data_IF_682078194786
#
_entry.id   IF_682078194786
#
_cell.length_a   1.000
_cell.length_b   1.000
_cell.length_c   1.000
_cell.angle_alpha   90.00
_cell.angle_beta   90.00
_cell.angle_gamma   90.00
#
_symmetry.space_group_name_H-M   'P 1'
#
loop_
_entity.id
_entity.type
_entity.pdbx_description
1 polymer ?
#
# COMPACT_ATOMS: atom_id res chain seq x y z
N UNK A 1 6.58 -11.52 -9.32
CA UNK A 1 6.00 -10.60 -7.95
C UNK A 1 5.70 -11.69 -7.35
N UNK A 2 5.82 -11.47 -5.42
CA UNK A 2 5.65 -12.51 -4.48
C UNK A 2 4.28 -11.67 -3.69
N UNK A 3 2.89 -12.19 -3.53
CA UNK A 3 1.94 -11.61 -2.50
C UNK A 3 2.43 -12.20 -1.73
N UNK A 4 2.40 -11.59 -0.33
CA UNK A 4 3.28 -12.19 1.22
C UNK A 4 1.92 -11.38 1.95
N UNK A 5 1.81 -12.29 3.15
CA UNK A 5 1.07 -11.20 4.03
C UNK A 5 2.13 -10.75 5.27
N UNK A 6 1.35 -10.18 6.13
CA UNK A 6 2.13 -9.64 7.14
C UNK A 6 1.71 -9.95 8.20
N UNK A 7 1.88 -10.63 9.55
CA UNK A 7 1.20 -11.78 9.99
C UNK A 7 1.80 -11.06 11.62
N UNK A 8 0.84 -10.37 12.75
CA UNK A 8 1.47 -10.12 13.58
C UNK A 8 2.39 -10.86 14.66
N UNK A 9 1.63 -12.48 14.65
CA UNK A 9 2.43 -13.64 14.85
C UNK A 9 3.52 -13.57 15.10
N UNK A 10 4.35 -13.16 13.80
CA UNK A 10 5.82 -13.15 13.78
C UNK A 10 6.56 -12.28 14.96
N UNK A 11 6.38 -11.91 15.53
CA UNK A 11 6.11 -11.00 17.05
C UNK A 11 6.65 -12.04 18.17
N UNK A 12 6.33 -13.48 18.32
CA UNK A 12 6.19 -14.72 18.55
C UNK A 12 7.67 -15.49 18.40
N UNK A 13 7.75 -15.35 16.92
CA UNK A 13 8.47 -16.13 16.18
C UNK A 13 10.28 -15.67 16.75
N UNK A 14 10.68 -16.02 17.89
CA UNK A 14 12.28 -15.33 18.53
C UNK A 14 13.49 -15.82 17.35
N UNK A 15 12.92 -17.13 16.90
CA UNK A 15 13.99 -17.29 15.77
C UNK A 15 13.89 -16.11 14.34
N UNK A 16 12.86 -15.25 14.14
CA UNK A 16 12.72 -14.48 13.02
C UNK A 16 13.24 -13.87 13.57
N UNK A 17 12.84 -13.05 14.62
CA UNK A 17 13.30 -11.87 14.84
C UNK A 17 14.69 -11.51 15.05
N UNK A 18 15.14 -12.66 15.75
CA UNK A 18 16.69 -12.54 15.85
C UNK A 18 17.36 -12.32 14.22
N UNK A 19 16.87 -13.17 13.13
CA UNK A 19 17.23 -12.76 12.06
C UNK A 19 17.33 -11.63 11.34
N UNK A 20 16.00 -11.49 11.92
CA UNK A 20 15.83 -9.78 11.36
C UNK A 20 16.52 -8.84 11.87
N UNK A 21 16.66 -8.87 12.58
CA UNK A 21 17.75 -7.71 13.84
C UNK A 21 19.16 -8.32 13.09
N UNK A 22 19.52 -9.41 13.10
CA UNK A 22 21.34 -9.40 13.01
C UNK A 22 20.58 -9.49 11.30
N UNK A 23 19.99 -9.41 10.71
CA UNK A 23 20.60 -9.15 9.27
C UNK A 23 19.96 -7.84 8.66
N UNK A 24 18.79 -7.47 9.11
CA UNK A 24 18.64 -6.04 8.74
C UNK A 24 19.26 -5.05 9.45
N UNK A 25 19.50 -5.32 10.60
CA UNK A 25 19.72 -3.99 11.93
C UNK A 25 21.52 -4.01 11.84
N UNK A 26 21.97 -4.88 11.47
CA UNK A 26 23.10 -5.42 12.00
C UNK A 26 23.76 -5.85 13.41
N UNK A 27 22.48 -6.07 14.12
CA UNK A 27 23.14 -6.09 15.81
C UNK A 27 23.51 -7.48 15.77
N UNK A 28 24.51 -7.67 16.76
CA UNK A 28 25.49 -8.77 17.03
C UNK A 28 24.87 -9.93 17.45
N UNK A 29 24.99 -11.20 17.63
CA UNK A 29 23.88 -12.22 17.84
C UNK A 29 23.39 -12.13 19.49
N UNK A 30 24.66 -11.47 20.12
CA UNK A 30 24.30 -11.43 22.00
C UNK A 30 22.71 -10.21 21.97
N UNK A 31 23.16 -9.57 21.17
CA UNK A 31 22.33 -8.16 20.95
C UNK A 31 20.56 -8.46 20.36
N UNK A 32 20.83 -9.15 19.48
CA UNK A 32 19.93 -9.44 18.50
C UNK A 32 18.63 -10.46 19.55
N UNK A 33 19.59 -11.50 20.29
CA UNK A 33 18.43 -11.99 20.87
C UNK A 33 18.31 -11.49 22.21
N UNK A 34 18.76 -10.42 22.78
CA UNK A 34 18.40 -10.00 23.97
C UNK A 34 17.37 -8.89 23.22
N UNK A 35 16.70 -8.64 22.31
CA UNK A 35 15.98 -7.88 21.70
C UNK A 35 14.75 -8.39 21.57
N UNK A 36 15.40 -9.65 20.72
CA UNK A 36 14.10 -10.62 20.72
C UNK A 36 13.41 -10.84 21.79
N UNK A 37 14.07 -11.40 22.80
CA UNK A 37 13.42 -11.59 23.99
C UNK A 37 12.52 -10.46 24.80
N UNK A 38 13.15 -9.22 24.50
CA UNK A 38 12.19 -8.23 24.99
C UNK A 38 11.41 -8.30 24.51
N UNK A 39 10.73 -8.35 22.84
CA UNK A 39 10.18 -8.45 22.36
C UNK A 39 8.87 -9.77 22.75
N UNK A 40 9.02 -10.74 22.76
CA UNK A 40 8.40 -11.82 23.36
C UNK A 40 8.01 -11.29 24.94
N UNK A 41 8.61 -10.89 25.74
CA UNK A 41 8.41 -10.83 27.02
C UNK A 41 7.31 -9.19 27.05
N UNK A 42 7.08 -8.34 26.36
CA UNK A 42 6.44 -7.80 25.82
C UNK A 42 5.28 -8.13 25.56
N UNK A 43 5.36 -8.75 24.27
CA UNK A 43 3.93 -9.13 23.75
C UNK A 43 2.59 -10.32 24.92
N UNK A 44 3.74 -11.07 25.55
CA UNK A 44 3.20 -11.71 26.49
C UNK A 44 2.84 -10.87 27.65
N UNK A 45 2.87 -9.81 28.23
CA UNK A 45 3.24 -9.34 29.39
C UNK A 45 2.16 -8.00 29.26
N UNK A 46 1.67 -7.62 28.23
CA UNK A 46 0.90 -6.56 27.54
C UNK A 46 -0.58 -7.34 27.22
N UNK A 47 -1.52 -7.68 27.71
CA UNK A 47 -2.47 -8.05 27.06
C UNK A 47 -2.93 -7.69 25.94
N UNK A 48 -2.99 -6.06 26.24
CA UNK A 48 -3.64 -5.02 24.81
C UNK A 48 -2.88 -5.50 23.54
N UNK A 49 -1.31 -6.34 23.48
CA UNK A 49 -0.86 -6.39 22.50
C UNK A 49 -1.37 -7.41 22.19
N UNK A 50 -2.27 -8.31 22.82
CA UNK A 50 -3.20 -9.54 21.86
C UNK A 50 -1.82 -10.62 21.77
N UNK A 51 -0.88 -10.55 22.39
CA UNK A 51 0.12 -11.76 22.10
C UNK A 51 0.22 -11.46 20.90
N UNK A 52 1.24 -10.44 20.08
CA UNK A 52 1.54 -10.08 18.61
C UNK A 52 0.34 -10.03 17.69
N UNK A 53 -0.83 -10.11 18.32
CA UNK A 53 -1.59 -10.31 17.23
C UNK A 53 -2.51 -9.02 17.10
N UNK A 54 -2.04 -7.71 17.50
CA UNK A 54 -2.91 -6.48 17.97
C UNK A 54 -2.84 -6.14 16.34
N UNK A 55 -4.02 -5.38 15.53
CA UNK A 55 -4.33 -4.91 13.99
C UNK A 55 -2.85 -3.83 14.21
N UNK A 56 -2.63 -2.86 15.19
CA UNK A 56 -1.66 -2.11 14.97
C UNK A 56 -0.21 -2.45 14.33
N UNK A 57 0.39 -3.46 14.87
CA UNK A 57 1.52 -4.04 14.26
C UNK A 57 1.40 -4.44 12.88
N UNK A 58 0.31 -4.29 12.52
CA UNK A 58 0.27 -5.01 10.90
C UNK A 58 -0.98 -4.13 10.16
N UNK A 59 -0.81 -2.91 10.50
CA UNK A 59 -1.74 -2.10 10.09
C UNK A 59 -1.36 -1.36 8.84
N UNK A 60 -0.50 -1.81 7.47
CA UNK A 60 -0.40 -1.70 6.52
C UNK A 60 -0.46 -2.61 5.64
N UNK A 61 0.16 -2.16 4.14
CA UNK A 61 0.46 -2.89 2.99
C UNK A 61 1.26 -1.72 2.48
N UNK A 62 2.22 -2.41 1.77
CA UNK A 62 3.01 -1.86 0.91
C UNK A 62 3.67 -2.69 -0.43
N UNK A 63 4.12 -1.90 -1.60
CA UNK A 63 4.97 -2.19 -2.48
C UNK A 63 6.58 -2.48 -2.30
N UNK A 64 6.93 -3.66 -2.81
CA UNK A 64 8.58 -3.38 -2.22
C UNK A 64 9.10 -3.26 -3.73
N UNK A 65 10.08 -3.18 -4.36
CA UNK A 65 10.82 -3.16 -5.68
C UNK A 65 12.31 -3.87 -5.11
N UNK A 66 12.82 -5.11 -6.34
CA UNK A 66 13.47 -6.15 -5.67
C UNK A 66 14.90 -5.66 -5.49
N UNK A 67 15.67 -5.94 -4.56
CA UNK A 67 16.44 -5.51 -4.40
C UNK A 67 17.15 -6.77 -4.39
N UNK A 68 19.10 -6.44 -3.91
CA UNK A 68 19.91 -7.76 -2.81
C UNK A 68 20.06 -7.25 -2.07
N UNK A 69 19.81 -7.72 -0.75
CA UNK A 69 19.91 -8.04 0.61
C UNK A 69 20.73 -8.99 0.98
N UNK A 70 22.54 -8.53 1.68
CA UNK A 70 23.51 -9.75 1.87
C UNK A 70 23.24 -9.77 3.37
N UNK A 71 23.49 -10.87 3.51
CA UNK A 71 23.77 -12.12 3.01
C UNK A 71 22.69 -13.55 2.43
N UNK A 72 20.97 -12.53 2.28
CA UNK A 72 19.96 -13.55 2.16
C UNK A 72 20.49 -13.69 0.44
N UNK A 73 20.62 -12.90 -0.11
CA UNK A 73 20.37 -12.47 -1.92
C UNK A 73 19.20 -11.78 -1.97
N UNK A 74 19.16 -12.22 -3.79
CA UNK A 74 17.64 -11.43 -3.96
C UNK A 74 16.30 -11.49 -3.68
N UNK A 75 15.74 -10.27 -2.81
CA UNK A 75 14.34 -10.22 -2.59
C UNK A 75 13.86 -9.82 -3.70
N UNK A 76 12.77 -10.45 -4.32
CA UNK A 76 11.97 -10.35 -5.74
C UNK A 76 11.18 -9.14 -5.20
N UNK A 77 10.58 -8.66 -5.92
CA UNK A 77 9.38 -7.82 -6.56
C UNK A 77 8.71 -8.17 -5.19
N UNK A 78 7.60 -7.69 -3.98
CA UNK A 78 7.01 -7.88 -3.69
C UNK A 78 5.35 -6.84 -3.25
N UNK A 79 4.34 -7.77 -3.34
CA UNK A 79 3.42 -6.51 -2.39
C UNK A 79 3.03 -7.59 -1.00
N UNK A 80 3.02 -6.52 -0.03
CA UNK A 80 2.54 -7.74 1.34
C UNK A 80 1.64 -7.06 2.11
N UNK A 81 0.76 -7.48 2.29
CA UNK A 81 -0.37 -6.81 2.99
C UNK A 81 -0.48 -7.64 4.27
N UNK A 82 -0.84 -6.68 5.37
CA UNK A 82 -1.32 -7.10 6.36
C UNK A 82 -2.61 -7.32 7.20
N UNK A 83 -2.57 -8.40 8.01
CA UNK A 83 -3.82 -8.49 8.62
C UNK A 83 -4.48 -7.40 9.25
N UNK A 84 -4.06 -6.76 10.33
CA UNK A 84 -4.43 -5.60 10.56
C UNK A 84 -5.10 -4.36 10.36
N UNK A 85 -4.20 -4.10 8.70
CA UNK A 85 -5.38 -3.16 8.05
C UNK A 85 -6.59 -3.72 7.15
N UNK A 86 -6.78 -4.93 6.99
CA UNK A 86 -7.55 -6.11 6.33
C UNK A 86 -8.99 -5.89 7.79
N UNK A 87 -8.17 -6.60 8.92
CA UNK A 87 -9.25 -6.16 9.57
C UNK A 87 -9.99 -4.91 10.61
N UNK A 88 -9.21 -3.99 10.24
CA UNK A 88 -9.51 -2.52 10.62
C UNK A 88 -11.06 -2.12 9.44
N UNK A 89 -10.47 -2.47 7.93
CA UNK A 89 -11.47 -2.23 6.76
C UNK A 89 -12.80 -2.87 7.04
N UNK A 90 -12.49 -4.52 7.50
CA UNK A 90 -13.37 -5.21 8.06
C UNK A 90 -14.66 -4.71 9.02
N UNK A 91 -13.97 -4.03 10.05
CA UNK A 91 -14.80 -3.37 10.90
C UNK A 91 -15.19 -2.02 10.51
N UNK A 92 -15.04 -1.57 9.60
CA UNK A 92 -15.69 -0.11 8.93
C UNK A 92 -16.54 -0.65 8.14
N UNK A 93 -16.59 -2.09 7.94
CA UNK A 93 -18.08 -2.57 6.76
C UNK A 93 -17.50 -2.54 5.12
N UNK A 94 -16.59 -2.76 4.93
CA UNK A 94 -15.56 -2.73 3.57
C UNK A 94 -15.00 -3.85 3.25
N UNK A 95 -15.02 -4.89 3.76
CA UNK A 95 -14.25 -6.38 3.49
C UNK A 95 -14.32 -6.85 2.50
N UNK A 96 -15.94 -6.35 1.36
CA UNK A 96 -15.76 -7.14 -0.04
C UNK A 96 -15.20 -6.21 -0.54
N UNK A 97 -14.28 -5.10 -0.33
CA UNK A 97 -13.85 -4.14 -1.28
C UNK A 97 -12.36 -3.45 -0.69
N UNK A 98 -12.12 -3.75 0.23
CA UNK A 98 -10.52 -2.94 0.64
C UNK A 98 -9.38 -3.64 -0.07
N UNK A 99 -9.58 -5.10 0.85
CA UNK A 99 -8.40 -6.17 0.02
C UNK A 99 -8.10 -5.72 -1.37
N UNK A 100 -8.96 -5.97 -2.49
CA UNK A 100 -9.18 -5.71 -3.70
C UNK A 100 -8.50 -4.40 -4.03
N UNK A 101 -8.85 -3.34 -3.63
CA UNK A 101 -8.46 -2.09 -3.60
C UNK A 101 -7.06 -1.88 -3.28
N UNK A 102 -6.39 -2.48 -1.77
CA UNK A 102 -4.76 -2.43 -1.84
C UNK A 102 -4.35 -2.76 -2.31
N UNK A 103 -4.81 -4.09 -2.99
CA UNK A 103 -4.16 -4.83 -3.57
C UNK A 103 -3.38 -4.25 -5.34
N UNK A 104 -4.51 -3.65 -5.41
CA UNK A 104 -4.56 -2.94 -6.69
C UNK A 104 -3.82 -1.48 -6.72
N UNK A 105 -3.84 -0.63 -5.43
CA UNK A 105 -3.20 0.52 -5.21
C UNK A 105 -1.86 -0.34 -4.96
N UNK A 106 -0.77 -1.00 -4.58
CA UNK A 106 0.50 -1.69 -3.88
C UNK A 106 0.56 -2.31 -5.56
N UNK A 107 -0.29 -2.48 -6.45
CA UNK A 107 0.71 -2.88 -8.07
C UNK A 107 0.56 -1.75 -8.98
N UNK A 108 -0.14 -0.49 -8.65
CA UNK A 108 -0.02 0.76 -8.68
C UNK A 108 1.64 0.81 -8.88
N UNK A 109 2.23 0.83 -7.54
CA UNK A 109 3.29 0.95 -7.83
C UNK A 109 4.37 0.21 -8.43
N UNK A 110 3.89 -1.08 -8.12
CA UNK A 110 5.05 -1.50 -9.16
C UNK A 110 5.21 -1.15 -11.17
N UNK A 111 3.70 -0.55 -11.18
CA UNK A 111 3.71 0.13 -12.33
C UNK A 111 4.51 0.98 -12.34
N UNK A 112 4.50 1.88 -11.24
CA UNK A 112 5.66 3.35 -10.91
C UNK A 112 6.81 2.65 -11.02
N UNK A 113 7.73 1.44 -10.45
CA UNK A 113 8.80 1.02 -10.18
C UNK A 113 9.45 0.81 -11.46
N UNK A 114 8.28 0.04 -12.72
CA UNK A 114 9.19 -0.62 -13.88
C UNK A 114 9.22 1.24 -14.94
N UNK A 115 8.30 1.87 -14.74
CA UNK A 115 8.30 2.94 -15.29
C UNK A 115 9.41 4.18 -14.74
N UNK A 116 9.97 4.16 -13.63
CA UNK A 116 10.81 4.87 -13.52
C UNK A 116 9.76 6.87 -13.01
N UNK A 117 9.19 6.24 -12.32
CA UNK A 117 7.81 6.80 -12.35
C UNK A 117 8.79 8.08 -10.54
N UNK A 118 8.59 7.30 -9.73
CA UNK A 118 9.23 7.73 -8.37
C UNK A 118 10.26 9.07 -8.81
N UNK A 119 10.42 10.30 -8.05
CA UNK A 119 11.25 10.91 -7.94
C UNK A 119 12.36 11.26 -7.00
N UNK A 120 13.39 11.59 -7.00
CA UNK A 120 14.59 10.98 -5.99
C UNK A 120 14.66 12.05 -4.92
N UNK A 121 13.65 13.25 -5.16
CA UNK A 121 13.81 14.30 -3.56
C UNK A 121 12.12 13.40 -2.99
N UNK A 122 12.75 13.26 -1.82
CA UNK A 122 11.75 13.16 -0.58
C UNK A 122 11.09 14.53 -0.38
N UNK A 123 10.04 14.43 -1.15
CA UNK A 123 8.71 15.67 -0.19
C UNK A 123 7.56 15.00 -0.86
N UNK A 124 6.54 16.35 0.14
CA UNK A 124 5.06 15.63 0.57
C UNK A 124 4.47 16.03 -1.11
N UNK A 125 4.76 16.87 -2.11
CA UNK A 125 4.78 16.83 -3.41
C UNK A 125 4.71 15.34 -4.21
N UNK A 126 6.41 14.80 -4.21
CA UNK A 126 6.63 13.92 -4.71
C UNK A 126 5.68 12.29 -4.22
N UNK A 127 5.71 12.63 -2.87
CA UNK A 127 5.02 11.60 -1.93
C UNK A 127 3.11 11.62 -2.34
N UNK A 128 2.95 12.76 -2.44
CA UNK A 128 1.39 12.93 -3.09
C UNK A 128 1.17 12.32 -4.67
N UNK A 129 2.30 12.64 -5.36
CA UNK A 129 1.84 12.74 -7.21
C UNK A 129 1.76 10.86 -7.05
N UNK A 130 3.07 10.39 -6.42
CA UNK A 130 3.14 8.92 -6.36
C UNK A 130 1.49 8.35 -5.89
N UNK A 131 1.09 8.30 -4.64
CA UNK A 131 0.07 8.15 -3.86
C UNK A 131 -1.10 8.28 -5.23
N UNK A 132 -1.57 9.73 -5.24
CA UNK A 132 -2.28 9.65 -6.42
C UNK A 132 -2.90 9.10 -7.41
N UNK A 133 -1.52 8.79 -8.07
CA UNK A 133 -1.32 7.97 -9.23
C UNK A 133 -2.01 6.45 -8.81
N UNK A 134 -1.48 6.16 -8.29
CA UNK A 134 -1.27 4.68 -7.57
C UNK A 134 -2.98 4.41 -7.20
N UNK A 135 -3.72 5.27 -6.53
CA UNK A 135 -5.07 5.02 -6.55
C UNK A 135 -5.58 5.29 -7.92
N UNK A 136 -5.02 6.12 -8.64
CA UNK A 136 -5.79 6.13 -10.32
C UNK A 136 -5.81 4.97 -10.72
N UNK A 137 -4.45 4.11 -11.02
CA UNK A 137 -4.28 3.39 -11.30
C UNK A 137 -5.38 1.88 -10.74
N UNK A 138 -5.47 1.93 -9.58
CA UNK A 138 -6.27 0.54 -8.47
C UNK A 138 -8.13 1.16 -8.91
N UNK A 139 -8.43 2.51 -9.24
CA UNK A 139 -9.88 2.41 -9.91
C UNK A 139 -9.71 2.39 -10.99
N UNK A 140 -8.73 2.42 -11.98
CA UNK A 140 -8.36 2.29 -13.45
C UNK A 140 -9.07 0.88 -13.76
N UNK A 141 -8.24 -0.50 -13.01
CA UNK A 141 -8.14 -1.58 -13.23
C UNK A 141 -9.32 -2.19 -12.63
N UNK A 142 -9.58 -1.79 -11.38
CA UNK A 142 -11.33 -2.09 -10.54
C UNK A 142 -12.37 -1.69 -11.11
N UNK A 143 -12.34 -0.82 -12.18
CA UNK A 143 -13.60 -0.42 -12.78
C UNK A 143 -13.73 -0.84 -13.97
N UNK A 144 -13.00 -1.50 -14.72
CA UNK A 144 -12.46 -1.59 -16.15
C UNK A 144 -12.97 -2.91 -16.44
N UNK A 145 -13.94 -3.03 -17.93
CA UNK A 145 -14.52 -4.48 -18.00
C UNK A 145 -13.63 -5.52 -18.46
N UNK A 146 -12.59 -5.26 -18.65
CA UNK A 146 -11.33 -5.92 -18.61
C UNK A 146 -10.19 -6.23 -17.73
N UNK A 147 -10.75 -5.47 -16.36
CA UNK A 147 -9.68 -5.98 -14.99
C UNK A 147 -10.93 -6.42 -13.99
N UNK A 148 -11.03 -5.96 -13.08
CA UNK A 148 -11.74 -6.85 -11.84
C UNK A 148 -13.68 -6.35 -12.16
N UNK A 149 -13.57 -5.46 -13.21
CA UNK A 149 -14.65 -5.22 -14.05
C UNK A 149 -16.21 -4.70 -12.41
N UNK A 150 -15.70 -4.00 -11.15
CA UNK A 150 -16.63 -4.21 -9.85
C UNK A 150 -17.81 -3.20 -10.31
N UNK A 151 -18.82 -3.70 -9.61
CA UNK A 151 -19.99 -2.73 -9.56
C UNK A 151 -20.04 -1.76 -9.29
N UNK A 152 -20.77 -0.45 -9.92
CA UNK A 152 -20.55 0.58 -8.74
C UNK A 152 -21.31 1.05 -7.92
N UNK A 153 -22.37 0.18 -6.96
CA UNK A 153 -22.05 0.44 -5.80
C UNK A 153 -21.17 -0.03 -4.88
N UNK A 154 -20.10 -0.55 -5.25
CA UNK A 154 -18.30 -1.36 -4.84
C UNK A 154 -17.47 -0.03 -5.05
N UNK A 155 -18.28 0.86 -6.34
CA UNK A 155 -16.71 1.44 -6.71
C UNK A 155 -16.88 2.46 -5.26
N UNK A 156 -18.25 3.27 -5.40
CA UNK A 156 -18.36 4.22 -4.43
C UNK A 156 -17.83 3.80 -2.69
N UNK A 157 -17.79 2.25 -2.48
CA UNK A 157 -17.21 2.22 -1.24
C UNK A 157 -15.83 1.99 -0.90
N UNK A 158 -15.22 1.80 -2.77
CA UNK A 158 -13.61 1.11 -2.72
C UNK A 158 -13.00 3.16 -2.61
N UNK A 159 -13.95 4.10 -2.78
CA UNK A 159 -13.43 5.80 -2.51
C UNK A 159 -13.30 6.11 -1.58
N UNK A 160 -14.15 5.17 -0.37
CA UNK A 160 -13.87 5.66 0.72
C UNK A 160 -12.82 4.91 1.75
N UNK A 161 -12.21 4.17 0.67
CA UNK A 161 -11.12 3.18 1.52
C UNK A 161 -9.99 4.10 0.91
N UNK A 162 -9.79 4.63 -0.13
CA UNK A 162 -8.94 5.56 -0.69
C UNK A 162 -9.24 7.19 0.06
N UNK A 163 -10.05 7.30 0.01
CA UNK A 163 -10.03 8.52 1.13
C UNK A 163 -9.52 8.54 3.18
N UNK A 164 -9.78 7.06 3.54
CA UNK A 164 -9.67 6.98 4.49
C UNK A 164 -8.09 6.31 5.17
N UNK A 165 -7.44 6.76 3.85
CA UNK A 165 -5.66 6.64 3.94
C UNK A 165 -5.38 8.39 3.86
N UNK A 166 -6.01 8.48 3.57
CA UNK A 166 -5.24 10.09 2.89
C UNK A 166 -5.27 10.97 4.89
N UNK A 167 -4.57 11.88 4.59
CA UNK A 167 -3.56 12.57 5.81
C UNK A 167 -4.10 13.75 5.63
N UNK A 168 -3.50 15.00 6.99
CA UNK A 168 -3.40 16.37 6.54
C UNK A 168 -1.94 17.07 7.28
N UNK A 169 -1.05 16.32 6.95
CA UNK A 169 0.55 15.93 6.95
C UNK A 169 0.89 16.99 6.55
N UNK A 170 0.46 18.29 5.58
CA UNK A 170 1.17 19.00 4.66
C UNK A 170 2.64 18.46 4.79
N UNK A 171 3.54 19.32 5.57
CA UNK A 171 4.76 19.20 5.65
C UNK A 171 5.68 17.74 5.89
N UNK A 172 4.87 16.72 6.36
CA UNK A 172 5.42 15.21 6.31
C UNK A 172 6.39 15.07 4.95
N UNK A 173 7.19 14.50 5.21
CA UNK A 173 7.39 13.40 3.62
C UNK A 173 6.67 12.54 3.17
N UNK A 174 5.81 11.69 4.08
CA UNK A 174 5.17 10.51 4.33
C UNK A 174 3.61 11.43 4.03
N UNK A 175 3.53 12.66 3.53
CA UNK A 175 2.32 12.99 3.43
C UNK A 175 1.21 12.47 2.13
N UNK A 176 0.70 11.75 1.96
CA UNK A 176 -0.12 10.52 0.94
C UNK A 176 -1.31 11.65 0.48
N UNK A 177 -1.30 12.50 0.64
CA UNK A 177 -2.65 13.81 -0.24
C UNK A 177 -3.51 13.61 0.94
N UNK A 178 -4.50 14.34 0.86
CA UNK A 178 -5.61 15.00 1.69
C UNK A 178 -6.69 13.41 1.50
N UNK A 179 -7.86 13.49 2.40
CA UNK A 179 -8.70 12.45 1.40
C UNK A 179 -9.40 12.99 0.65
N UNK A 180 -9.98 14.10 0.51
CA UNK A 180 -10.46 14.88 -0.68
C UNK A 180 -9.47 14.64 -1.94
N UNK A 181 -8.62 15.01 -2.08
CA UNK A 181 -7.22 14.60 -3.19
C UNK A 181 -7.25 13.04 -3.49
N UNK A 182 -7.19 12.37 -2.36
CA UNK A 182 -7.12 10.63 -2.96
C UNK A 182 -8.26 10.20 -3.47
N UNK A 183 -9.41 10.54 -2.84
CA UNK A 183 -10.95 10.36 -3.58
C UNK A 183 -11.13 10.90 -5.04
N UNK A 184 -10.49 11.96 -5.21
CA UNK A 184 -10.76 12.90 -6.52
C UNK A 184 -9.55 12.06 -7.54
N UNK A 185 -8.69 11.57 -7.27
CA UNK A 185 -7.96 10.90 -8.25
C UNK A 185 -8.49 9.44 -8.33
N UNK A 186 -8.80 8.87 -7.36
CA UNK A 186 -9.67 7.30 -7.52
C UNK A 186 -11.02 7.79 -8.42
N UNK A 187 -11.61 8.74 -8.37
CA UNK A 187 -13.04 9.16 -9.50
C UNK A 187 -12.39 9.41 -10.42
N UNK A 188 -11.10 10.11 -10.79
CA UNK A 188 -10.81 10.10 -12.29
C UNK A 188 -10.13 9.06 -12.92
N UNK A 189 -9.67 8.38 -12.18
CA UNK A 189 -8.93 6.95 -12.78
C UNK A 189 -9.96 5.69 -13.19
N UNK A 190 -11.24 6.06 -12.15
CA UNK A 190 -12.69 5.57 -12.83
C UNK A 190 -13.69 5.88 -13.61
N UNK A 191 -13.60 7.15 -14.30
CA UNK A 191 -14.16 8.26 -14.88
C UNK A 191 -13.36 7.51 -16.55
N UNK A 192 -12.00 7.56 -16.38
CA UNK A 192 -11.52 7.27 -17.66
C UNK A 192 -11.27 5.59 -18.05
N UNK A 193 -12.02 4.83 -17.25
CA UNK A 193 -11.97 3.31 -17.33
C UNK A 193 -13.06 3.16 -17.72
N UNK A 194 -14.36 4.21 -17.33
CA UNK A 194 -15.99 3.96 -17.94
C UNK A 194 -16.17 4.76 -19.09
N UNK A 195 -15.49 5.74 -19.40
CA UNK A 195 -15.35 7.27 -21.03
C UNK A 195 -14.27 5.57 -21.88
N UNK A 196 -13.51 4.81 -21.69
CA UNK A 196 -12.71 4.12 -22.66
C UNK A 196 -13.85 4.30 -23.88
N UNK A 197 -13.55 4.47 -24.74
CA UNK A 197 -14.94 4.67 -26.10
C UNK A 197 -14.97 3.42 -26.80
N UNK A 198 -14.74 2.48 -25.85
CA UNK A 198 -15.06 1.00 -26.67
C UNK A 198 -14.15 0.04 -25.31
N UNK A 199 -15.29 -0.45 -24.40
CA UNK A 199 -15.68 -0.73 -23.21
C UNK A 199 -14.31 -1.74 -22.55
N UNK A 200 -13.80 -2.69 -23.97
CA UNK A 200 -12.49 -3.40 -24.06
C UNK A 200 -10.83 -2.84 -24.63
N UNK A 201 -11.02 -1.32 -24.69
CA UNK A 201 -9.79 -0.56 -24.86
C UNK A 201 -8.71 -0.13 -23.59
N UNK A 202 -7.74 -1.30 -23.18
CA UNK A 202 -6.77 -1.68 -22.53
C UNK A 202 -5.91 0.02 -22.98
N UNK A 203 -5.73 1.24 -21.83
CA UNK A 203 -4.84 1.52 -22.24
C UNK A 203 -2.97 1.56 -21.86
N UNK A 204 -2.21 1.88 -22.56
CA UNK A 204 -0.88 0.88 -21.69
C UNK A 204 -0.64 1.86 -20.34
N UNK A 205 0.40 1.24 -19.48
CA UNK A 205 0.88 2.23 -18.71
C UNK A 205 1.25 3.79 -18.44
N UNK A 206 1.98 3.90 -19.58
CA UNK A 206 2.31 4.87 -20.42
C UNK A 206 1.16 6.29 -20.95
N UNK A 207 0.06 5.92 -21.91
CA UNK A 207 -0.85 6.45 -21.65
C UNK A 207 -1.29 7.16 -20.72
N UNK A 208 -1.79 6.01 -19.79
CA UNK A 208 -2.46 6.78 -18.20
C UNK A 208 -1.53 7.23 -17.65
N UNK A 209 -0.62 7.23 -17.61
CA UNK A 209 0.64 7.95 -16.84
C UNK A 209 0.59 9.55 -17.42
N UNK A 210 0.10 9.82 -18.56
CA UNK A 210 0.61 10.98 -19.45
C UNK A 210 -0.72 11.67 -19.37
N UNK A 211 -1.82 10.92 -19.02
CA UNK A 211 -3.23 11.54 -18.99
C UNK A 211 -3.44 12.02 -17.50
N UNK A 212 -2.93 11.00 -16.44
CA UNK A 212 -3.04 11.57 -14.88
C UNK A 212 -1.74 12.96 -14.90
N UNK A 213 -0.62 12.73 -15.02
CA UNK A 213 -0.08 13.76 -15.26
C UNK A 213 -0.52 14.97 -15.25
N UNK A 214 -1.43 15.44 -16.77
CA UNK A 214 -2.14 16.45 -17.51
C UNK A 214 -3.22 16.61 -16.03
N UNK A 215 -3.79 15.58 -15.74
CA UNK A 215 -4.97 15.88 -14.62
C UNK A 215 -4.58 16.34 -12.81
N UNK A 216 -3.27 15.94 -12.83
CA UNK A 216 -2.45 16.28 -11.45
C UNK A 216 -2.74 17.77 -11.32
N UNK A 217 -3.16 18.70 -11.46
CA UNK A 217 -3.00 20.16 -11.21
C UNK A 217 -4.20 20.02 -10.67
N UNK A 218 -5.41 19.45 -11.54
CA UNK A 218 -6.89 19.42 -10.70
C UNK A 218 -6.76 19.05 -9.78
N UNK A 219 -6.23 17.53 -9.76
CA UNK A 219 -6.26 16.90 -8.17
C UNK A 219 -5.92 17.36 -7.13
N UNK A 220 -5.13 18.15 -7.07
CA UNK A 220 -4.39 18.74 -6.25
C UNK A 220 -4.90 19.80 -5.57
N UNK A 221 -5.82 20.53 -6.38
CA UNK A 221 -6.09 22.02 -5.88
C UNK A 221 -7.60 21.16 -5.20
N UNK A 222 -7.96 20.36 -5.22
CA UNK A 222 -9.57 19.41 -4.23
C UNK A 222 -9.22 19.75 -2.71
#
# INVERSE_FOLDING_TARGET
MVLAAMHGSMLRDRSRLIRTYTVVYGLSAPLAAAYADLVLALVDYFPQYRNGDHPIFTFNAFALESFNLPPVGLIPNKIIMGDGILEAYTALGYEDVAGPAILAHEFGHHIQFQRGLFEEVSSPEATRRTELMADAYAAYYLSHARGASMQWKRVAKFLQVFFNIGDCGFTSDGHHGTPTQRMAAAEWGYSVANNAQKQGHILSSEEFTALFEAQLPQLIAQ
#
